data_IF_548746431568
#
_entry.id   IF_548746431568
#
_cell.length_a   1.000
_cell.length_b   1.000
_cell.length_c   1.000
_cell.angle_alpha   90.00
_cell.angle_beta   90.00
_cell.angle_gamma   90.00
#
_symmetry.space_group_name_H-M   'P 1'
#
loop_
_entity.id
_entity.type
_entity.pdbx_description
1 polymer ?
#
# COMPACT_ATOMS: atom_id res chain seq x y z
N UNK A 1 -20.43 -50.60 52.11
CA UNK A 1 -21.08 -49.57 51.97
C UNK A 1 -20.99 -49.15 53.66
N UNK A 2 -20.33 -47.91 53.53
CA UNK A 2 -20.70 -46.25 52.84
C UNK A 2 -19.25 -46.10 51.99
N UNK A 3 -19.16 -45.49 50.92
CA UNK A 3 -19.59 -44.02 50.32
C UNK A 3 -18.04 -43.34 50.45
N UNK A 4 -17.55 -43.68 49.39
CA UNK A 4 -17.29 -42.19 47.87
C UNK A 4 -16.43 -40.89 48.42
N UNK A 5 -15.48 -40.66 48.32
CA UNK A 5 -15.10 -39.81 46.52
C UNK A 5 -15.07 -38.60 47.12
N UNK A 6 -13.96 -37.93 47.16
CA UNK A 6 -13.50 -36.56 46.85
C UNK A 6 -12.46 -36.45 45.50
N UNK A 7 -12.88 -35.38 44.92
CA UNK A 7 -12.34 -36.18 43.23
C UNK A 7 -10.92 -34.43 43.76
N UNK A 8 -10.06 -34.68 43.06
CA UNK A 8 -9.06 -33.77 42.91
C UNK A 8 -9.45 -33.02 42.03
N UNK A 9 -9.29 -31.54 42.82
CA UNK A 9 -9.65 -30.25 41.81
C UNK A 9 -8.43 -29.54 41.50
N UNK A 10 -8.02 -29.83 40.38
CA UNK A 10 -7.07 -29.33 40.00
C UNK A 10 -7.63 -28.27 39.04
N UNK A 11 -7.26 -27.23 39.25
CA UNK A 11 -7.23 -25.95 38.72
C UNK A 11 -6.24 -25.46 37.72
N UNK A 12 -6.80 -25.40 36.82
CA UNK A 12 -6.31 -25.12 35.07
C UNK A 12 -6.69 -23.51 35.28
N UNK A 13 -6.06 -22.51 35.48
CA UNK A 13 -5.89 -20.96 35.12
C UNK A 13 -6.16 -21.00 33.91
N UNK A 14 -7.05 -21.05 33.31
CA UNK A 14 -7.19 -20.23 32.14
C UNK A 14 -6.62 -19.66 31.66
N UNK A 15 -5.73 -19.01 30.92
CA UNK A 15 -4.80 -18.12 29.87
C UNK A 15 -6.32 -17.56 29.25
N UNK A 16 -6.76 -16.78 29.44
CA UNK A 16 -7.75 -16.59 28.56
C UNK A 16 -7.32 -15.08 27.51
N UNK A 17 -7.20 -15.39 26.19
CA UNK A 17 -6.48 -15.00 25.35
C UNK A 17 -7.93 -14.86 25.16
N UNK A 18 -8.10 -13.25 25.19
CA UNK A 18 -9.00 -12.44 25.31
C UNK A 18 -8.60 -12.23 23.69
N UNK A 19 -9.79 -12.95 22.79
CA UNK A 19 -9.73 -12.66 21.31
C UNK A 19 -10.32 -10.84 21.20
N UNK A 20 -9.34 -9.91 20.87
CA UNK A 20 -9.58 -8.65 20.50
C UNK A 20 -10.21 -9.22 18.93
N UNK A 21 -11.63 -8.88 18.47
CA UNK A 21 -11.84 -9.09 17.15
C UNK A 21 -10.72 -9.70 16.13
N UNK A 22 -11.03 -11.48 16.14
CA UNK A 22 -9.75 -11.46 14.96
C UNK A 22 -8.98 -10.74 13.96
N UNK A 23 -7.80 -10.91 14.70
CA UNK A 23 -6.73 -9.86 13.89
C UNK A 23 -5.69 -10.57 13.08
N UNK A 24 -6.13 -11.03 12.09
CA UNK A 24 -5.49 -11.79 11.16
C UNK A 24 -4.83 -10.92 10.01
N UNK A 25 -3.66 -11.71 10.76
CA UNK A 25 -2.34 -11.09 9.26
C UNK A 25 -2.25 -11.67 8.52
N UNK A 26 -2.05 -11.16 7.16
CA UNK A 26 -1.57 -11.98 6.06
C UNK A 26 -0.94 -11.38 5.12
N UNK A 27 -0.18 -12.29 4.27
CA UNK A 27 0.72 -11.25 3.42
C UNK A 27 0.24 -11.40 2.07
N UNK A 28 -0.07 -10.00 1.22
CA UNK A 28 -0.52 -9.91 -0.12
C UNK A 28 0.59 -9.04 -0.73
N UNK A 29 0.24 -9.62 -2.33
CA UNK A 29 0.93 -8.41 -3.31
C UNK A 29 0.49 -7.43 -3.21
N UNK A 30 1.51 -6.45 -2.78
CA UNK A 30 0.88 -5.01 -3.02
C UNK A 30 0.89 -4.51 -4.45
N UNK A 31 -0.14 -3.82 -4.93
CA UNK A 31 0.23 -3.23 -6.24
C UNK A 31 -0.34 -1.66 -6.21
N UNK A 32 0.42 -0.70 -6.35
CA UNK A 32 -0.05 0.62 -6.57
C UNK A 32 0.02 1.64 -7.51
N UNK A 33 -1.02 2.12 -8.02
CA UNK A 33 -1.44 2.79 -9.22
C UNK A 33 -0.94 1.78 -10.58
N UNK A 34 -1.23 0.73 -10.54
CA UNK A 34 -0.73 -0.25 -11.49
C UNK A 34 0.58 -0.66 -11.20
N UNK A 35 1.73 -0.54 -10.67
CA UNK A 35 2.74 -0.43 -10.28
C UNK A 35 2.99 -1.76 -8.93
N UNK A 36 3.62 -2.81 -9.64
CA UNK A 36 3.76 -3.88 -8.54
C UNK A 36 4.76 -3.21 -7.47
N UNK A 37 4.72 -3.80 -6.15
CA UNK A 37 5.55 -3.46 -5.11
C UNK A 37 6.57 -3.97 -4.41
N UNK A 38 6.07 -5.77 -4.67
CA UNK A 38 6.02 -6.50 -3.70
C UNK A 38 5.41 -6.88 -3.16
N UNK A 39 5.48 -7.43 -1.34
CA UNK A 39 4.59 -7.81 -0.85
C UNK A 39 4.51 -7.39 0.53
N UNK A 40 3.33 -6.91 0.92
CA UNK A 40 2.79 -6.34 2.30
C UNK A 40 2.64 -7.21 3.39
N UNK A 41 2.59 -7.08 4.46
CA UNK A 41 1.80 -7.27 5.57
C UNK A 41 0.83 -6.51 5.86
N UNK A 42 -0.61 -7.49 5.55
CA UNK A 42 -1.42 -6.54 6.19
C UNK A 42 -2.45 -7.37 7.68
N UNK A 43 -3.17 -5.97 8.26
CA UNK A 43 -4.13 -6.86 9.07
C UNK A 43 -5.26 -7.12 8.65
N UNK A 44 -6.19 -8.10 8.76
CA UNK A 44 -7.25 -7.81 9.02
C UNK A 44 -8.39 -7.99 9.89
N UNK A 45 -9.44 -6.81 10.07
CA UNK A 45 -9.77 -6.32 11.44
C UNK A 45 -11.55 -6.46 10.93
N UNK A 46 -12.20 -7.70 10.32
CA UNK A 46 -13.65 -7.87 10.66
C UNK A 46 -13.40 -7.32 9.03
N UNK A 47 -14.11 -5.85 8.48
CA UNK A 47 -14.41 -5.69 7.05
C UNK A 47 -13.15 -4.27 7.08
N UNK A 48 -12.24 -3.76 8.15
CA UNK A 48 -11.17 -3.21 7.94
C UNK A 48 -10.02 -3.65 7.13
N UNK A 49 -9.16 -3.20 6.40
CA UNK A 49 -7.68 -3.48 6.00
C UNK A 49 -6.86 -2.24 6.69
N UNK A 50 -6.04 -2.68 7.40
CA UNK A 50 -4.90 -2.26 7.69
C UNK A 50 -3.67 -2.65 7.81
N UNK A 51 -2.65 -1.37 7.06
CA UNK A 51 -1.62 -1.40 7.04
C UNK A 51 -0.65 -1.17 8.19
N UNK A 52 1.35 -1.42 8.12
CA UNK A 52 1.93 -0.68 8.48
C UNK A 52 2.06 0.45 8.03
N UNK A 53 2.59 1.84 8.89
CA UNK A 53 3.76 2.95 7.99
C UNK A 53 4.18 2.97 7.57
N UNK A 54 5.45 1.73 7.46
CA UNK A 54 6.64 1.43 7.40
C UNK A 54 6.37 0.61 5.74
N UNK A 55 5.57 -0.17 5.67
CA UNK A 55 5.36 -0.82 4.36
C UNK A 55 4.09 0.37 3.36
N UNK A 56 3.83 1.41 3.61
CA UNK A 56 3.32 2.23 2.71
C UNK A 56 4.61 2.98 2.60
N UNK A 57 5.13 3.69 3.08
CA UNK A 57 6.20 4.61 2.90
C UNK A 57 7.45 3.54 2.36
N UNK A 58 7.44 2.22 1.73
CA UNK A 58 7.87 1.84 1.34
C UNK A 58 7.72 1.40 -0.61
N UNK A 59 6.08 1.68 -0.13
CA UNK A 59 5.42 1.49 -1.52
C UNK A 59 5.30 2.72 -2.33
N UNK A 60 6.30 3.87 -1.35
CA UNK A 60 6.18 5.25 -1.74
C UNK A 60 4.93 6.00 -1.83
N UNK A 61 4.31 5.45 -0.62
CA UNK A 61 3.44 6.69 -0.79
C UNK A 61 3.53 6.86 0.61
N UNK A 62 4.10 8.70 0.78
CA UNK A 62 3.90 9.20 1.90
C UNK A 62 2.78 10.35 2.03
N UNK A 63 2.94 11.31 3.03
CA UNK A 63 1.95 12.78 3.80
C UNK A 63 0.78 12.01 3.83
N UNK A 64 0.29 10.71 3.80
CA UNK A 64 -0.90 10.23 4.26
C UNK A 64 -1.21 10.23 5.82
N UNK A 65 -2.74 10.98 6.24
CA UNK A 65 -3.22 10.93 7.70
C UNK A 65 -3.90 9.80 7.46
N UNK A 66 -4.85 9.80 8.86
CA UNK A 66 -5.92 9.12 8.82
C UNK A 66 -5.76 7.86 10.04
N UNK A 67 -6.62 7.39 10.43
CA UNK A 67 -6.71 6.68 11.91
C UNK A 67 -5.65 5.40 11.99
N UNK A 68 -5.10 6.07 13.27
CA UNK A 68 -3.65 5.30 13.12
C UNK A 68 -3.70 4.74 14.20
N UNK A 69 -3.22 3.07 14.23
CA UNK A 69 -3.28 2.65 15.39
C UNK A 69 -1.92 1.92 15.90
N UNK A 70 -1.34 1.61 16.99
CA UNK A 70 -0.04 0.82 17.67
C UNK A 70 -0.44 0.01 17.95
N UNK A 71 -0.33 -1.01 17.51
CA UNK A 71 -0.12 -2.97 17.56
C UNK A 71 1.02 -3.47 17.77
N UNK A 72 1.03 -4.31 18.95
CA UNK A 72 2.76 -4.44 18.58
C UNK A 72 3.69 -3.92 18.90
N UNK A 73 3.52 -2.32 19.16
CA UNK A 73 4.82 -1.46 19.14
C UNK A 73 4.76 -0.76 17.75
N UNK A 74 4.05 -1.74 16.78
CA UNK A 74 4.27 -0.33 15.62
C UNK A 74 3.07 0.24 15.30
N UNK A 75 2.93 1.07 14.13
CA UNK A 75 2.36 2.04 14.22
C UNK A 75 1.36 1.28 12.54
N UNK A 76 0.24 1.03 12.82
CA UNK A 76 -0.76 0.84 12.38
C UNK A 76 -1.40 2.10 11.39
N UNK A 77 -1.99 1.71 10.15
CA UNK A 77 -3.44 3.04 9.77
C UNK A 77 -4.59 1.85 9.16
N UNK A 78 -5.51 2.47 9.36
CA UNK A 78 -6.53 2.11 8.42
C UNK A 78 -6.72 2.59 7.11
N UNK A 79 -6.95 1.74 6.03
CA UNK A 79 -6.74 1.88 4.87
C UNK A 79 -8.12 2.85 4.03
N UNK A 80 -9.09 2.63 4.71
CA UNK A 80 -10.84 3.26 4.81
C UNK A 80 -10.45 4.35 4.92
N UNK A 81 -9.59 4.69 6.19
CA UNK A 81 -9.89 6.05 6.63
C UNK A 81 -8.98 7.29 5.73
N UNK A 82 -8.07 6.60 4.79
CA UNK A 82 -7.08 7.35 3.72
C UNK A 82 -8.42 7.48 2.67
N UNK A 83 -9.43 7.38 2.24
CA UNK A 83 -10.43 7.71 1.52
C UNK A 83 -10.72 9.34 1.46
N UNK A 84 -11.06 10.30 0.61
CA UNK A 84 -11.08 9.54 -0.99
C UNK A 84 -9.76 9.78 -1.48
N UNK A 85 -8.56 9.77 -0.51
CA UNK A 85 -7.16 10.34 -1.17
C UNK A 85 -6.54 9.10 -1.70
N UNK A 86 -6.97 7.84 -1.27
CA UNK A 86 -6.54 6.25 -1.56
C UNK A 86 -7.38 5.70 -1.39
N UNK A 87 -7.80 4.92 -2.55
CA UNK A 87 -8.59 4.19 -2.92
C UNK A 87 -8.02 2.72 -2.67
N UNK A 88 -8.60 1.86 -1.66
CA UNK A 88 -8.22 0.04 -1.42
C UNK A 88 -9.47 -0.59 -2.37
N UNK A 89 -8.72 -1.86 -2.83
CA UNK A 89 -9.24 -2.55 -3.82
C UNK A 89 -8.60 -3.89 -3.08
N UNK A 90 -9.18 -4.69 -2.47
CA UNK A 90 -8.60 -6.14 -1.67
C UNK A 90 -9.41 -7.77 -2.42
N UNK A 91 -8.20 -8.05 -3.23
CA UNK A 91 -9.12 -9.18 -3.82
C UNK A 91 -8.40 -10.38 -3.10
N UNK A 92 -8.90 -11.28 -2.53
CA UNK A 92 -8.80 -12.21 -1.59
C UNK A 92 -8.43 -13.58 -2.38
N UNK A 93 -9.40 -13.61 -3.67
CA UNK A 93 -8.79 -14.89 -4.36
C UNK A 93 -7.17 -15.07 -5.44
N UNK A 94 -7.16 -13.66 -5.60
CA UNK A 94 -5.59 -13.70 -5.53
C UNK A 94 -4.46 -13.09 -5.50
N UNK A 95 -5.04 -12.89 -4.23
CA UNK A 95 -4.10 -12.52 -2.53
C UNK A 95 -3.57 -10.96 -3.01
N UNK A 96 -4.19 -10.22 -3.77
CA UNK A 96 -3.80 -9.17 -4.32
C UNK A 96 -4.51 -7.40 -3.50
N UNK A 97 -3.66 -6.59 -2.83
CA UNK A 97 -4.32 -5.41 -2.28
C UNK A 97 -3.82 -4.45 -3.42
N UNK A 98 -4.62 -3.89 -4.19
CA UNK A 98 -4.32 -2.68 -4.85
C UNK A 98 -5.20 -1.14 -4.33
N UNK A 99 -3.58 -0.60 -4.61
CA UNK A 99 -4.02 0.83 -4.01
C UNK A 99 -3.90 1.99 -5.49
N UNK A 100 -5.01 2.94 -5.34
CA UNK A 100 -5.17 3.56 -6.51
C UNK A 100 -4.62 5.15 -5.33
N UNK A 101 -3.44 5.68 -5.67
CA UNK A 101 -3.22 6.51 -4.97
C UNK A 101 -3.07 8.14 -5.46
N UNK A 102 -3.49 8.90 -4.76
CA UNK A 102 -3.28 10.39 -5.70
C UNK A 102 -2.00 10.85 -5.86
N UNK A 103 -1.56 11.19 -6.90
CA UNK A 103 0.01 11.92 -7.21
C UNK A 103 0.25 12.70 -6.09
N UNK A 104 -0.39 13.44 -5.23
CA UNK A 104 -0.17 14.43 -4.39
C UNK A 104 0.65 13.59 -2.58
N UNK A 105 0.16 12.51 -3.00
CA UNK A 105 0.55 10.92 -1.57
C UNK A 105 2.08 10.43 -2.01
N UNK A 106 2.52 11.09 -3.54
CA UNK A 106 3.64 10.00 -4.13
C UNK A 106 4.98 10.96 -4.07
N UNK A 107 5.89 10.41 -4.13
CA UNK A 107 7.04 11.28 -4.43
C UNK A 107 6.93 12.12 -6.04
N UNK A 108 7.55 13.40 -6.04
CA UNK A 108 7.54 14.12 -7.00
C UNK A 108 8.09 13.44 -8.08
N UNK A 109 7.62 12.77 -9.13
CA UNK A 109 8.47 12.28 -10.44
C UNK A 109 8.92 13.19 -11.32
N UNK A 110 10.27 13.54 -11.25
CA UNK A 110 10.56 14.87 -12.50
C UNK A 110 11.09 13.86 -13.59
N UNK A 111 10.06 13.69 -14.50
CA UNK A 111 10.30 13.69 -15.90
C UNK A 111 11.05 14.76 -16.79
N UNK A 112 12.53 14.22 -17.16
CA UNK A 112 12.93 15.36 -17.85
C UNK A 112 12.48 14.84 -19.55
N UNK A 113 11.59 15.75 -19.73
CA UNK A 113 11.26 15.37 -21.99
C UNK A 113 12.01 16.13 -22.37
N UNK A 114 13.48 16.58 -21.71
CA UNK A 114 14.43 17.14 -23.23
C UNK A 114 14.91 16.13 -23.13
N UNK A 115 14.79 15.70 -24.92
CA UNK A 115 15.98 15.18 -25.79
C UNK A 115 16.67 15.49 -25.41
N UNK A 116 17.78 15.37 -24.91
CA UNK A 116 19.00 16.05 -24.78
C UNK A 116 19.64 15.22 -26.00
N UNK A 117 20.41 16.86 -26.68
CA UNK A 117 20.76 16.28 -28.32
C UNK A 117 22.03 15.12 -28.71
N UNK A 118 21.32 14.62 -29.25
CA UNK A 118 21.91 13.45 -29.85
C UNK A 118 23.64 13.70 -30.05
N UNK A 119 24.43 13.14 -29.35
CA UNK A 119 26.39 13.26 -29.49
C UNK A 119 26.42 13.04 -31.50
N UNK A 120 26.78 13.96 -32.03
CA UNK A 120 27.50 13.80 -33.32
C UNK A 120 26.57 14.77 -33.85
N UNK A 121 24.67 15.36 -34.01
CA UNK A 121 24.15 15.87 -34.36
C UNK A 121 25.11 17.09 -35.27
N UNK A 122 25.09 16.88 -36.59
CA UNK A 122 26.21 18.01 -37.21
C UNK A 122 25.18 18.84 -38.08
N UNK A 123 25.26 20.06 -37.45
CA UNK A 123 24.06 20.92 -37.84
C UNK A 123 25.42 21.24 -39.46
N UNK A 124 24.63 21.01 -40.38
CA UNK A 124 24.86 21.59 -42.19
C UNK A 124 23.70 22.85 -42.15
N UNK A 125 24.27 24.14 -42.60
CA UNK A 125 23.66 24.98 -42.82
C UNK A 125 24.14 24.94 -44.62
N UNK A 126 23.30 24.30 -45.25
CA UNK A 126 23.06 24.24 -46.72
C UNK A 126 22.59 25.56 -47.32
N UNK A 127 23.72 26.62 -48.01
CA UNK A 127 22.64 27.99 -48.44
C UNK A 127 21.26 27.38 -49.39
N UNK A 128 20.36 27.67 -49.02
CA UNK A 128 19.11 26.91 -49.86
C UNK A 128 17.75 28.04 -49.54
N UNK A 129 17.15 28.62 -50.92
CA UNK A 129 15.71 29.19 -50.52
C UNK A 129 14.32 28.41 -50.24
N UNK A 130 14.15 28.62 -49.45
CA UNK A 130 12.49 27.95 -49.41
C UNK A 130 11.45 29.14 -50.03
N UNK A 131 10.49 28.64 -50.23
CA UNK A 131 9.38 29.92 -51.09
C UNK A 131 7.93 29.01 -49.92
N UNK A 132 7.29 29.82 -49.20
CA UNK A 132 6.26 29.39 -48.42
C UNK A 132 5.05 30.15 -49.28
N UNK A 133 4.19 29.25 -49.78
CA UNK A 133 3.06 30.34 -50.69
C UNK A 133 1.98 29.73 -49.96
N UNK A 134 0.98 30.31 -49.66
CA UNK A 134 -0.55 30.30 -49.02
C UNK A 134 -1.73 30.97 -49.86
N UNK A 135 -2.73 30.50 -50.49
CA UNK A 135 -3.69 30.98 -51.26
C UNK A 135 -4.70 30.90 -50.15
N UNK A 136 -5.71 32.18 -50.12
CA UNK A 136 -6.95 31.98 -49.39
C UNK A 136 -8.26 31.75 -50.02
#
# INVERSE_FOLDING_TARGET
>A
MPAALFATLLVLQSSQVVGRLDDQRALLDLVVNQVEKGQAVVMLRGADVWMSVDALEDADVHWFGGDREIVDGFPWVRLGSLAPGIAVQLNERDLVLSLTVSPSFLNATHVNLQTNRPSGLVYGRSPSVVLNYSLN
#
